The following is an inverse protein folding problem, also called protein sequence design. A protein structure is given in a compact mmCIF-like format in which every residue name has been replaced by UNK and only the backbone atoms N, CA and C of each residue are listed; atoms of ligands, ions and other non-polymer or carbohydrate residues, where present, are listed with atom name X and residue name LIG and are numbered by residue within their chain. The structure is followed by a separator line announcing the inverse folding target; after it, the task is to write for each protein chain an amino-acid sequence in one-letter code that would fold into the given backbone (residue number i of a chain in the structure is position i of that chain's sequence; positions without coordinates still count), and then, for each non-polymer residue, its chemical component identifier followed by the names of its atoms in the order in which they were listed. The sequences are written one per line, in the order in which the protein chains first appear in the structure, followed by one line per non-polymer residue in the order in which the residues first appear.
data_IF_539057092984
#
_entry.id   IF_539057092984
#
_cell.length_a   1.000
_cell.length_b   1.000
_cell.length_c   1.000
_cell.angle_alpha   90.00
_cell.angle_beta   90.00
_cell.angle_gamma   90.00
#
_symmetry.space_group_name_H-M   'P 1'
#
loop_
_entity.id
_entity.type
_entity.pdbx_description
1 polymer ?
#
# COMPACT_ATOMS: atom_id res chain seq x y z
N UNK A 1 -9.60 -23.65 -14.35
CA UNK A 1 -10.17 -22.16 -14.41
C UNK A 1 -11.44 -21.69 -13.40
N UNK A 2 -11.87 -22.53 -13.04
CA UNK A 2 -13.48 -22.61 -12.08
C UNK A 2 -12.70 -22.47 -10.59
N UNK A 3 -11.32 -22.58 -10.31
CA UNK A 3 -10.94 -23.28 -8.79
C UNK A 3 -10.24 -21.27 -8.13
N UNK A 4 -9.93 -20.75 -9.72
CA UNK A 4 -9.11 -19.55 -9.20
C UNK A 4 -10.32 -17.92 -8.63
N UNK A 5 -11.66 -17.92 -9.91
CA UNK A 5 -12.50 -17.64 -9.36
C UNK A 5 -13.59 -17.37 -7.97
N UNK A 6 -13.56 -18.77 -7.71
CA UNK A 6 -14.03 -18.85 -6.09
C UNK A 6 -13.21 -18.74 -4.92
N UNK A 7 -11.59 -18.58 -4.83
CA UNK A 7 -10.92 -18.05 -3.86
C UNK A 7 -10.77 -17.02 -3.86
N UNK A 8 -10.63 -16.17 -5.13
CA UNK A 8 -10.45 -15.05 -5.00
C UNK A 8 -12.01 -14.26 -4.27
N UNK A 9 -13.15 -14.69 -4.60
CA UNK A 9 -14.30 -14.18 -4.03
C UNK A 9 -14.28 -14.20 -2.43
N UNK A 10 -13.59 -15.64 -2.04
CA UNK A 10 -13.67 -15.96 -0.78
C UNK A 10 -12.24 -14.70 -0.11
N UNK A 11 -11.84 -14.23 -0.91
CA UNK A 11 -10.72 -13.39 -0.26
C UNK A 11 -11.60 -11.82 -0.18
N UNK A 12 -12.29 -11.82 -1.25
CA UNK A 12 -13.00 -10.44 -0.89
C UNK A 12 -13.78 -9.85 0.01
N UNK A 13 -14.29 -11.55 0.35
CA UNK A 13 -15.52 -11.56 1.10
C UNK A 13 -14.53 -11.28 3.03
N UNK A 14 -13.54 -11.49 2.80
CA UNK A 14 -13.13 -11.55 4.21
C UNK A 14 -12.32 -10.24 4.28
N UNK A 15 -11.51 -9.83 3.33
CA UNK A 15 -11.29 -8.09 3.08
C UNK A 15 -13.01 -7.29 3.44
N UNK A 16 -13.95 -7.24 3.01
CA UNK A 16 -15.15 -6.39 3.61
C UNK A 16 -15.92 -6.63 5.60
N UNK A 17 -15.46 -8.31 5.24
CA UNK A 17 -15.99 -8.64 7.00
C UNK A 17 -14.74 -7.69 8.33
N UNK A 18 -13.36 -7.88 7.50
CA UNK A 18 -12.87 -7.03 8.38
C UNK A 18 -13.21 -5.26 8.56
N UNK A 19 -12.93 -4.84 7.33
CA UNK A 19 -13.70 -3.47 6.97
C UNK A 19 -14.62 -3.09 7.94
N UNK A 20 -15.79 -4.21 8.05
CA UNK A 20 -17.19 -4.12 9.01
C UNK A 20 -16.15 -4.02 10.32
N UNK A 21 -15.82 -4.75 10.22
CA UNK A 21 -15.04 -5.01 12.03
C UNK A 21 -14.40 -3.34 12.32
N UNK A 22 -13.55 -3.36 11.68
CA UNK A 22 -12.44 -2.01 11.85
C UNK A 22 -13.71 -0.46 11.92
N UNK A 23 -14.72 -0.63 11.70
CA UNK A 23 -16.07 0.32 12.06
C UNK A 23 -15.93 0.75 13.10
N UNK A 24 -15.83 -0.42 14.01
CA UNK A 24 -16.32 -0.67 15.51
C UNK A 24 -15.36 -0.67 16.43
N UNK A 25 -14.03 -1.47 16.12
CA UNK A 25 -13.12 -1.91 17.56
C UNK A 25 -11.68 -1.69 16.22
N UNK A 26 -10.60 -1.23 17.22
CA UNK A 26 -9.25 -1.13 16.52
C UNK A 26 -8.67 -2.22 15.94
N UNK A 27 -7.73 -2.31 15.43
CA UNK A 27 -7.24 -3.64 14.35
C UNK A 27 -6.91 -4.59 15.37
N UNK A 28 -6.37 -4.02 16.54
CA UNK A 28 -5.72 -4.66 17.22
C UNK A 28 -6.30 -5.62 17.97
N UNK A 29 -7.35 -4.75 18.06
CA UNK A 29 -8.65 -5.99 19.41
C UNK A 29 -9.43 -7.22 18.45
N UNK A 30 -9.28 -6.88 16.48
CA UNK A 30 -10.10 -7.61 15.77
C UNK A 30 -9.25 -9.02 16.14
N UNK A 31 -10.40 -9.84 16.39
CA UNK A 31 -9.50 -11.43 16.08
C UNK A 31 -10.51 -12.17 15.20
N UNK A 32 -9.61 -13.16 14.37
CA UNK A 32 -10.04 -13.96 13.16
C UNK A 32 -11.53 -14.92 13.35
N UNK A 33 -12.01 -14.80 14.83
CA UNK A 33 -13.58 -15.20 15.08
C UNK A 33 -14.08 -13.98 14.61
N UNK A 34 -13.85 -12.92 15.43
CA UNK A 34 -14.87 -11.67 14.55
C UNK A 34 -14.99 -11.56 13.09
N UNK A 35 -14.53 -11.59 12.10
CA UNK A 35 -13.90 -11.83 11.09
C UNK A 35 -14.79 -12.90 10.48
N UNK A 36 -14.66 -14.06 10.95
CA UNK A 36 -15.47 -15.42 9.62
C UNK A 36 -16.61 -15.07 10.35
N UNK A 37 -17.35 -15.06 11.66
CA UNK A 37 -18.87 -15.00 12.33
C UNK A 37 -19.30 -13.90 11.52
N UNK A 38 -18.61 -12.71 10.84
CA UNK A 38 -19.20 -11.44 10.74
C UNK A 38 -19.56 -11.49 8.63
N UNK A 39 -18.68 -13.00 8.40
CA UNK A 39 -18.84 -12.62 6.87
C UNK A 39 -19.59 -14.56 6.72
N UNK A 40 -19.97 -15.23 7.89
CA UNK A 40 -20.29 -17.15 7.84
C UNK A 40 -18.99 -17.59 7.70
N UNK A 41 -18.08 -18.02 7.18
CA UNK A 41 -17.24 -18.77 6.94
C UNK A 41 -16.40 -19.39 8.14
N UNK A 42 -15.74 -20.06 7.62
CA UNK A 42 -14.66 -21.13 8.91
C UNK A 42 -13.45 -20.15 9.21
N UNK A 43 -13.20 -20.74 10.86
CA UNK A 43 -11.76 -20.40 10.78
C UNK A 43 -10.62 -20.84 9.51
N UNK A 44 -11.24 -22.48 9.40
CA UNK A 44 -10.44 -23.11 8.72
C UNK A 44 -10.29 -22.44 7.29
N UNK A 45 -11.87 -21.74 6.66
CA UNK A 45 -11.44 -20.79 5.42
C UNK A 45 -10.38 -20.19 5.72
N UNK A 46 -10.32 -19.14 6.75
CA UNK A 46 -9.19 -17.75 6.88
C UNK A 46 -7.90 -18.58 6.94
N UNK A 47 -7.77 -19.43 7.23
CA UNK A 47 -6.16 -19.56 7.59
C UNK A 47 -5.82 -20.53 6.33
N UNK A 48 -6.88 -21.15 5.48
CA UNK A 48 -6.45 -21.67 4.19
C UNK A 48 -6.04 -20.07 3.32
N UNK A 49 -6.69 -18.91 3.28
CA UNK A 49 -6.67 -18.10 2.29
C UNK A 49 -5.34 -16.87 3.14
N UNK A 50 -5.46 -16.86 4.41
CA UNK A 50 -4.38 -15.93 4.87
C UNK A 50 -4.09 -16.20 6.76
N UNK A 51 -2.53 -15.72 6.56
CA UNK A 51 -1.90 -16.42 8.11
C UNK A 51 -2.89 -15.67 9.57
N UNK A 52 -3.04 -14.19 8.94
CA UNK A 52 -3.35 -13.53 10.16
C UNK A 52 -4.53 -12.28 9.61
N UNK A 53 -4.99 -11.44 10.77
CA UNK A 53 -5.78 -10.89 10.17
C UNK A 53 -5.08 -9.21 9.33
N UNK A 54 -3.01 -9.41 9.50
CA UNK A 54 -2.72 -7.99 9.27
C UNK A 54 -1.91 -8.30 7.79
N UNK A 55 -1.85 -9.51 7.16
CA UNK A 55 -1.77 -10.62 6.26
C UNK A 55 -3.17 -10.27 5.16
N UNK A 56 -4.15 -10.51 5.43
CA UNK A 56 -5.32 -9.88 5.13
C UNK A 56 -5.50 -8.57 4.88
N UNK A 57 -5.07 -7.62 5.98
CA UNK A 57 -5.02 -6.00 5.69
C UNK A 57 -3.95 -5.86 4.34
N UNK A 58 -2.85 -6.33 4.49
CA UNK A 58 -1.38 -5.90 3.68
C UNK A 58 -2.12 -6.47 2.19
N UNK A 59 -2.57 -7.86 1.98
CA UNK A 59 -3.38 -8.53 0.80
C UNK A 59 -3.89 -7.36 -0.12
N UNK A 60 -5.07 -6.65 0.78
CA UNK A 60 -6.41 -6.01 0.52
C UNK A 60 -5.48 -4.67 0.12
N UNK A 61 -4.77 -4.09 0.59
CA UNK A 61 -3.70 -2.96 0.07
C UNK A 61 -3.08 -3.22 -0.79
N UNK A 62 -2.85 -4.50 -1.47
CA UNK A 62 -1.40 -5.09 -2.49
C UNK A 62 -3.01 -4.82 -4.02
N UNK A 63 -3.42 -5.34 -3.45
CA UNK A 63 -4.70 -5.27 -4.50
C UNK A 63 -5.12 -3.86 -5.41
N UNK A 64 -4.69 -2.60 -4.28
CA UNK A 64 -4.93 -1.39 -4.46
C UNK A 64 -3.74 -0.80 -5.27
N UNK A 65 -2.71 -0.91 -4.59
CA UNK A 65 -1.38 0.06 -4.75
C UNK A 65 -0.40 -0.88 -6.30
N UNK A 66 -0.86 -2.18 -6.43
CA UNK A 66 -0.16 -2.84 -7.39
C UNK A 66 -1.18 -2.23 -8.46
N UNK A 67 -2.08 -2.21 -8.94
CA UNK A 67 -3.22 -1.21 -9.70
C UNK A 67 -2.43 -0.02 -9.91
N UNK A 68 -2.38 0.30 -9.25
CA UNK A 68 -1.78 1.92 -9.10
C UNK A 68 -0.47 1.90 -9.37
N UNK A 69 0.65 1.82 -9.42
CA UNK A 69 1.48 1.57 -9.45
C UNK A 69 2.20 0.64 -10.93
N UNK A 70 2.22 -0.58 -11.29
CA UNK A 70 2.14 -1.04 -12.50
C UNK A 70 2.26 -0.17 -13.60
N UNK A 71 1.19 0.58 -13.82
CA UNK A 71 1.21 1.91 -14.71
C UNK A 71 2.40 2.69 -15.12
N UNK A 72 3.38 2.54 -13.69
CA UNK A 72 4.54 3.90 -13.84
C UNK A 72 5.04 3.08 -15.21
N UNK A 73 5.44 4.55 -15.63
CA UNK A 73 6.89 3.94 -17.28
C UNK A 73 6.05 3.28 -18.25
N UNK A 74 4.33 2.77 -17.93
CA UNK A 74 3.84 2.33 -19.38
C UNK A 74 2.76 3.33 -19.76
N UNK A 75 2.81 4.54 -19.19
CA UNK A 75 1.80 5.44 -19.41
C UNK A 75 1.75 6.72 -18.44
N UNK A 76 1.67 6.27 -17.17
CA UNK A 76 1.61 7.05 -16.15
C UNK A 76 3.31 7.32 -15.15
N UNK A 77 3.16 8.87 -14.53
CA UNK A 77 4.41 9.25 -13.90
C UNK A 77 3.84 9.12 -12.37
N UNK A 78 5.39 8.98 -11.76
CA UNK A 78 4.83 8.74 -10.25
C UNK A 78 4.19 9.87 -10.03
N UNK A 79 3.88 11.07 -10.06
CA UNK A 79 2.92 11.55 -9.42
C UNK A 79 1.55 11.17 -9.80
N UNK A 80 0.99 10.94 -11.23
CA UNK A 80 0.22 9.78 -11.54
C UNK A 80 -0.83 8.74 -10.37
N UNK A 81 1.05 8.09 -10.18
CA UNK A 81 0.15 6.78 -9.78
C UNK A 81 0.02 6.98 -8.08
N UNK A 82 1.53 8.26 -7.60
CA UNK A 82 0.91 8.08 -6.38
C UNK A 82 -0.30 9.48 -5.98
N UNK A 83 -0.77 9.88 -6.78
CA UNK A 83 -2.66 10.49 -6.73
C UNK A 83 -3.23 9.42 -6.76
N UNK A 84 -3.37 8.47 -7.69
CA UNK A 84 -4.13 7.20 -7.39
C UNK A 84 -3.72 7.06 -6.33
N UNK A 85 -3.34 6.51 -5.75
CA UNK A 85 -2.67 5.78 -4.51
C UNK A 85 -3.53 6.28 -3.04
N UNK A 86 -3.70 7.85 -3.34
CA UNK A 86 -3.95 8.86 -2.19
C UNK A 86 -5.29 8.82 -2.67
N UNK A 87 -5.69 8.40 -3.56
CA UNK A 87 -7.29 9.10 -3.73
C UNK A 87 -8.26 7.66 -3.61
N UNK A 88 -7.49 6.16 -3.76
CA UNK A 88 -8.04 5.28 -3.17
C UNK A 88 -8.07 5.27 -1.55
N UNK A 89 -6.61 5.77 -1.04
CA UNK A 89 -6.89 5.81 0.47
C UNK A 89 -7.52 6.06 0.68
N UNK A 90 -8.13 7.77 0.03
CA UNK A 90 -9.67 8.60 0.74
C UNK A 90 -10.73 7.62 0.43
N UNK A 91 -10.53 7.12 -0.47
CA UNK A 91 -12.38 6.37 -0.47
C UNK A 91 -12.42 4.88 0.26
N UNK A 92 -11.14 4.96 0.79
CA UNK A 92 -11.63 3.81 1.74
C UNK A 92 -10.66 4.36 3.07
N UNK A 93 -11.19 5.65 3.32
CA UNK A 93 -10.37 6.14 4.38
C UNK A 93 -10.75 5.53 6.33
N UNK A 94 -12.07 5.20 6.02
CA UNK A 94 -12.47 4.80 7.36
C UNK A 94 -11.46 3.08 7.44
N UNK A 95 -11.41 2.44 6.75
CA UNK A 95 -10.26 1.34 6.99
C UNK A 95 -8.66 1.52 7.06
N UNK A 96 -7.96 2.58 6.45
CA UNK A 96 -6.86 2.86 6.07
C UNK A 96 -6.33 4.23 7.57
N UNK A 97 -7.81 4.55 7.84
CA UNK A 97 -7.47 5.19 9.03
C UNK A 97 -6.72 4.07 10.23
N UNK A 98 -7.76 3.16 10.33
CA UNK A 98 -7.27 1.91 11.24
C UNK A 98 -6.60 0.94 10.56
N UNK A 99 -6.36 0.71 9.88
CA UNK A 99 -5.08 0.17 9.18
C UNK A 99 -3.72 0.53 9.40
N UNK A 100 -3.42 2.13 9.14
CA UNK A 100 -2.53 2.61 9.77
C UNK A 100 -2.02 3.54 11.24
N UNK A 101 -3.07 2.94 11.96
CA UNK A 101 -2.95 2.86 13.26
C UNK A 101 -2.15 1.98 14.44
N UNK A 102 -1.99 0.81 13.41
CA UNK A 102 -1.65 -0.48 14.42
C UNK A 102 -0.13 -0.25 14.33
N UNK A 103 0.76 -0.23 15.21
CA UNK A 103 2.42 -0.67 14.81
C UNK A 103 3.02 -2.08 15.77
N UNK A 104 1.71 -3.06 15.47
CA UNK A 104 2.47 -4.64 15.56
C UNK A 104 3.49 -5.09 14.13
N UNK A 105 3.89 -6.03 14.87
CA UNK A 105 4.79 -6.46 13.17
C UNK A 105 3.79 -7.20 12.06
N UNK A 106 4.30 -6.73 11.28
CA UNK A 106 3.85 -7.10 9.78
C UNK A 106 2.56 -5.52 9.36
N UNK A 107 2.95 -4.31 10.26
CA UNK A 107 2.14 -3.30 10.17
C UNK A 107 2.04 -2.56 8.65
N UNK A 108 0.45 -2.45 8.11
CA UNK A 108 0.71 -1.54 6.85
C UNK A 108 1.57 -0.59 6.65
N UNK A 109 2.39 0.27 7.90
CA UNK A 109 3.05 1.18 7.73
C UNK A 109 4.31 0.59 7.20
N UNK A 110 4.92 -0.75 7.53
CA UNK A 110 6.36 -1.59 7.14
C UNK A 110 5.94 -2.41 5.77
N UNK A 111 4.58 -2.58 5.38
CA UNK A 111 4.45 -3.37 4.06
C UNK A 111 4.35 -2.02 3.04
N UNK A 112 3.88 -1.05 3.41
CA UNK A 112 3.75 -0.54 2.25
C UNK A 112 4.88 0.47 1.88
N UNK A 113 6.72 0.61 3.10
CA UNK A 113 7.62 0.81 2.46
C UNK A 113 8.49 -0.03 1.79
N UNK A 114 8.44 -1.42 2.04
CA UNK A 114 8.78 -2.50 1.61
C UNK A 114 8.27 -2.80 0.08
N UNK A 115 6.99 -2.55 -0.24
CA UNK A 115 6.35 -2.60 -1.37
C UNK A 115 6.83 -1.15 -2.26
N UNK A 116 7.08 -0.85 -1.90
CA UNK A 116 7.11 0.88 -2.80
C UNK A 116 8.62 0.78 -3.09
N UNK A 117 9.97 0.49 -2.15
CA UNK A 117 11.12 0.73 -2.09
C UNK A 117 11.11 -0.57 -3.00
N UNK A 118 11.02 -1.58 -2.61
CA UNK A 118 11.15 -3.03 -3.85
C UNK A 118 10.72 -2.20 -5.29
N UNK A 119 9.65 -2.16 -5.15
CA UNK A 119 8.84 -1.57 -6.72
C UNK A 119 9.78 -0.33 -7.31
N UNK A 120 10.32 0.61 -6.86
CA UNK A 120 11.55 1.74 -7.24
C UNK A 120 12.52 1.13 -7.77
N UNK A 121 13.26 0.02 -7.11
CA UNK A 121 14.36 -0.73 -7.16
C UNK A 121 14.32 -1.60 -8.05
N UNK A 122 13.26 -2.18 -8.45
CA UNK A 122 12.93 -2.94 -9.45
C UNK A 122 12.83 -2.42 -11.15
N UNK A 123 12.10 -1.43 -10.83
CA UNK A 123 11.27 -0.23 -12.32
C UNK A 123 12.63 0.25 -12.27
N UNK A 124 14.00 0.67 -11.42
CA UNK A 124 15.35 1.44 -12.04
C UNK A 124 16.21 0.47 -12.50
N UNK A 125 16.33 -0.63 -11.73
CA UNK A 125 16.93 -2.09 -12.17
C UNK A 125 16.47 -2.38 -13.61
N UNK A 126 15.64 -2.42 -13.48
CA UNK A 126 14.62 -2.94 -15.32
C UNK A 126 14.74 -1.66 -16.69
N UNK A 127 14.94 -0.83 -15.94
CA UNK A 127 15.10 0.72 -17.15
C UNK A 127 16.64 0.75 -17.45
N UNK A 128 17.25 0.81 -16.17
CA UNK A 128 19.12 0.88 -16.49
C UNK A 128 19.59 -0.49 -16.93
N UNK A 129 19.29 -1.77 -16.63
CA UNK A 129 19.93 -2.85 -16.78
C UNK A 129 20.80 -3.16 -15.57
N UNK A 130 20.54 -2.35 -14.86
CA UNK A 130 21.89 -2.16 -13.99
C UNK A 130 21.46 -2.53 -12.44
N UNK A 131 21.75 -2.93 -11.20
CA UNK A 131 21.35 -2.27 -10.01
C UNK A 131 21.58 -1.35 -9.52
N UNK A 132 20.91 -1.02 -8.11
CA UNK A 132 20.98 0.41 -7.90
C UNK A 132 22.48 0.42 -7.01
N UNK A 133 23.55 1.22 -7.13
CA UNK A 133 24.65 1.51 -6.28
C UNK A 133 24.05 2.05 -5.17
N UNK A 134 24.86 1.82 -4.21
CA UNK A 134 24.78 2.11 -2.83
C UNK A 134 24.27 3.68 -2.34
N UNK A 135 25.04 3.93 -2.73
CA UNK A 135 24.21 5.88 -2.72
C UNK A 135 22.94 5.81 -3.19
N UNK A 136 22.50 5.45 -4.63
CA UNK A 136 21.32 5.89 -4.59
C UNK A 136 20.14 5.02 -4.41
N UNK A 137 20.68 3.59 -3.54
CA UNK A 137 19.68 2.78 -2.75
C UNK A 137 19.50 3.59 -1.53
N UNK A 138 20.45 4.38 -0.79
CA UNK A 138 20.45 4.58 0.19
C UNK A 138 19.14 6.29 0.33
N UNK A 139 19.51 7.01 -0.48
CA UNK A 139 18.51 8.21 -1.37
C UNK A 139 17.04 7.30 -1.59
N UNK A 140 16.69 6.40 -1.74
CA UNK A 140 15.59 5.79 -2.38
C UNK A 140 14.91 5.26 -1.19
N UNK A 141 15.82 4.78 -0.27
CA UNK A 141 15.20 4.07 1.64
C UNK A 141 14.54 5.27 1.76
N UNK A 142 15.45 6.49 1.70
CA UNK A 142 14.99 7.90 2.93
C UNK A 142 13.44 8.09 2.23
N UNK A 143 13.85 8.43 1.38
CA UNK A 143 12.51 8.83 0.09
C UNK A 143 10.94 8.12 0.65
N UNK A 144 11.47 6.54 0.30
CA UNK A 144 10.52 6.01 0.75
C UNK A 144 10.06 5.83 2.25
N UNK A 145 10.78 6.05 3.11
CA UNK A 145 10.53 5.75 4.92
C UNK A 145 9.94 7.72 4.94
N UNK A 146 10.38 8.48 4.30
CA UNK A 146 9.73 9.94 4.70
C UNK A 146 8.36 10.07 3.91
N UNK A 147 8.19 9.32 2.69
CA UNK A 147 6.59 9.37 1.89
C UNK A 147 5.73 8.27 2.78
N UNK A 148 6.17 7.34 3.30
CA UNK A 148 5.50 6.38 4.03
C UNK A 148 5.07 7.39 5.43
N UNK A 149 5.83 7.77 5.92
CA UNK A 149 5.66 8.40 7.27
C UNK A 149 4.63 9.66 7.09
N UNK A 150 4.76 10.70 6.26
CA UNK A 150 3.74 11.86 5.44
C UNK A 150 2.23 11.03 5.29
N UNK A 151 2.50 9.57 4.65
CA UNK A 151 1.19 9.18 4.27
C UNK A 151 0.56 9.06 5.49
N UNK A 152 1.13 8.29 6.49
CA UNK A 152 0.35 7.98 7.38
C UNK A 152 0.14 9.13 8.47
N UNK A 153 0.99 10.76 8.56
CA UNK A 153 0.48 11.75 8.53
C UNK A 153 -0.72 12.21 8.23
N UNK A 154 -0.52 11.90 7.18
CA UNK A 154 -2.01 12.87 6.67
C UNK A 154 -3.33 12.15 6.52
N UNK A 155 -3.06 10.72 6.50
CA UNK A 155 -4.18 9.71 7.21
C UNK A 155 -4.79 10.26 8.07
N UNK A 156 -3.51 10.37 9.10
CA UNK A 156 -3.99 10.13 10.75
C UNK A 156 -4.62 11.46 11.09
N UNK A 157 -3.84 12.47 10.13
CA UNK A 157 -4.21 14.24 10.73
C UNK A 157 -5.65 14.36 10.02
N UNK A 158 -6.37 13.93 9.05
CA UNK A 158 -7.73 14.22 8.65
C UNK A 158 -7.39 14.45 7.28
N UNK A 159 -6.53 13.74 6.29
CA UNK A 159 -6.94 14.03 5.20
C UNK A 159 -6.87 15.35 4.48
N UNK A 160 -6.43 16.36 5.04
CA UNK A 160 -6.86 17.63 4.85
C UNK A 160 -6.25 18.03 3.28
N UNK A 161 -4.89 18.03 2.83
CA UNK A 161 -4.50 18.02 1.47
C UNK A 161 -5.31 17.14 0.55
N UNK A 162 -5.90 17.51 -0.64
CA UNK A 162 -6.39 16.63 -1.62
C UNK A 162 -5.26 15.72 -2.16
N UNK A 163 -5.45 14.43 -2.64
CA UNK A 163 -4.55 13.20 -3.41
C UNK A 163 -3.80 13.98 -4.09
N UNK A 164 -3.79 14.66 -4.74
CA UNK A 164 -3.15 15.89 -5.78
C UNK A 164 -2.27 16.26 -4.96
N UNK A 165 -2.62 17.57 -3.91
CA UNK A 165 -2.00 18.18 -3.56
C UNK A 165 -0.66 17.26 -2.93
N UNK A 166 -1.52 15.94 -2.04
CA UNK A 166 0.01 15.05 -1.43
C UNK A 166 0.75 14.43 -2.39
N UNK A 167 0.22 14.07 -3.69
CA UNK A 167 1.06 13.63 -4.10
C UNK A 167 2.30 14.29 -4.98
N UNK A 168 2.34 16.05 -5.22
CA UNK A 168 2.71 16.71 -5.88
C UNK A 168 3.75 17.01 -4.61
N UNK A 169 3.48 17.85 -3.36
CA UNK A 169 4.32 17.08 -2.24
C UNK A 169 5.54 16.45 -2.09
N UNK A 170 4.87 15.17 -2.36
CA UNK A 170 5.72 13.89 -2.42
C UNK A 170 6.84 13.86 -3.58
N UNK A 171 6.11 14.06 -4.48
CA UNK A 171 7.23 14.34 -5.80
C UNK A 171 8.25 15.65 -5.73
N UNK A 172 8.02 16.73 -5.11
CA UNK A 172 8.76 17.72 -4.79
C UNK A 172 9.63 17.33 -3.89
N UNK A 173 9.87 16.59 -2.41
CA UNK A 173 10.32 16.08 -1.57
C UNK A 173 11.81 15.48 -2.08
N UNK A 174 11.77 14.90 -3.66
CA UNK A 174 12.35 13.96 -4.24
C UNK A 174 13.99 14.47 -4.48
N UNK A 175 14.43 13.92 -3.10
CA UNK A 175 16.02 14.04 -3.49
C UNK A 175 17.01 14.51 -4.70
N UNK A 176 17.70 15.68 -4.59
CA UNK A 176 17.81 15.80 -6.24
C UNK A 176 18.57 14.78 -7.29
N UNK A 177 19.46 14.24 -6.71
CA UNK A 177 19.75 12.68 -7.36
C UNK A 177 18.83 11.80 -8.09
N UNK A 178 18.24 11.19 -6.76
CA UNK A 178 16.87 10.41 -7.17
C UNK A 178 15.88 11.21 -8.14
N UNK A 179 15.67 12.02 -8.25
CA UNK A 179 14.78 12.91 -9.07
C UNK A 179 15.73 13.18 -10.73
N UNK A 180 16.65 13.15 -10.81
CA UNK A 180 17.84 13.47 -11.67
C UNK A 180 17.69 11.35 -12.41
N UNK A 181 17.61 10.98 -11.61
CA UNK A 181 17.48 9.07 -12.03
C UNK A 181 16.35 9.34 -12.78
N UNK A 182 14.76 9.40 -11.65
CA UNK A 182 13.75 9.19 -12.43
C UNK A 182 13.42 10.06 -13.43
N UNK A 183 13.92 11.50 -13.49
CA UNK A 183 13.46 12.66 -15.19
C UNK A 183 14.43 11.67 -16.13
N UNK A 184 15.54 11.24 -15.87
CA UNK A 184 16.14 10.65 -17.10
C UNK A 184 15.89 9.11 -17.34
N UNK A 185 14.81 8.79 -16.77
CA UNK A 185 14.46 7.35 -16.78
C UNK A 185 12.80 7.43 -17.71
N UNK A 186 12.21 8.89 -17.59
CA UNK A 186 10.80 9.42 -17.90
C UNK A 186 9.73 8.86 -16.70
N UNK A 187 10.24 8.92 -15.20
CA UNK A 187 9.43 8.96 -14.75
C UNK A 187 8.40 9.74 -13.73
N UNK A 188 8.89 11.25 -14.12
CA UNK A 188 8.76 11.96 -13.72
C UNK A 188 7.76 12.96 -14.86
#
# INVERSE_FOLDING_TARGET
MAVTGKQEKTKYKLAESVKECMKTAPVDKITVKNIVESCGVTRQTFYRNFLDKYDLINWYFDKLVLQSFEQIGMGHTVGESLTRKFEFILNEKVFFTEAFRSDDRNSLKEHDFELILQFYTDLIAKKTSQPLGQELQFLLEMYCQGSVYMTVKWVLGGMKDTPREMSDKLVEAMPPKLAEVFGKLKLL
#
